data_IF_269074484738
#
_entry.id   IF_269074484738
#
_cell.length_a   1.000
_cell.length_b   1.000
_cell.length_c   1.000
_cell.angle_alpha   90.00
_cell.angle_beta   90.00
_cell.angle_gamma   90.00
#
_symmetry.space_group_name_H-M   'P 1'
#
loop_
_entity.id
_entity.type
_entity.pdbx_description
1 polymer ?
2 non-polymer ?
3 non-polymer ?
4 non-polymer ?
5 non-polymer ?
6 non-polymer ?
7 water ?
#
# COMPACT_ATOMS: atom_id res chain seq x y z
N UNK A 39 -4.62 21.41 13.56
CA UNK A 39 -4.90 20.12 12.88
C UNK A 39 -3.70 19.62 12.12
N UNK A 40 -3.84 18.45 11.51
CA UNK A 40 -2.77 17.85 10.74
C UNK A 40 -2.48 18.61 9.47
N UNK A 41 -1.22 18.58 9.03
CA UNK A 41 -0.84 19.21 7.76
C UNK A 41 -1.50 18.50 6.57
N UNK A 42 -1.57 17.16 6.67
CA UNK A 42 -2.09 16.29 5.62
C UNK A 42 -3.16 15.35 6.22
N UNK A 43 -4.38 15.87 6.44
CA UNK A 43 -5.43 15.06 7.07
C UNK A 43 -5.71 13.72 6.41
N UNK A 44 -5.60 13.66 5.08
CA UNK A 44 -5.87 12.43 4.32
C UNK A 44 -4.97 11.24 4.59
N UNK A 45 -3.83 11.49 5.22
CA UNK A 45 -2.97 10.40 5.68
C UNK A 45 -3.02 10.16 7.20
N UNK A 46 -4.10 10.61 7.85
CA UNK A 46 -4.34 10.37 9.27
C UNK A 46 -4.66 8.92 9.66
N UNK A 47 -5.13 8.11 8.70
CA UNK A 47 -5.40 6.69 8.93
C UNK A 47 -4.10 5.89 8.86
N UNK A 48 -3.83 5.09 9.89
CA UNK A 48 -2.62 4.28 9.94
C UNK A 48 -2.58 3.27 8.80
N UNK A 49 -3.74 2.66 8.57
CA UNK A 49 -3.96 1.73 7.47
C UNK A 49 -3.53 2.32 6.11
N UNK A 50 -3.98 3.54 5.81
CA UNK A 50 -3.61 4.18 4.53
C UNK A 50 -2.11 4.43 4.51
N UNK A 51 -1.53 4.92 5.61
CA UNK A 51 -0.06 5.13 5.66
C UNK A 51 0.73 3.83 5.38
N UNK A 52 0.32 2.73 5.99
CA UNK A 52 0.99 1.44 5.80
C UNK A 52 0.88 0.97 4.35
N UNK A 53 -0.28 1.17 3.72
CA UNK A 53 -0.49 0.85 2.31
C UNK A 53 0.50 1.57 1.35
N UNK A 54 0.92 2.76 1.73
CA UNK A 54 1.83 3.57 0.95
C UNK A 54 3.21 2.97 0.84
N UNK A 55 3.55 2.05 1.75
CA UNK A 55 4.88 1.38 1.78
C UNK A 55 4.98 0.12 0.89
N UNK A 56 4.07 -0.08 -0.04
CA UNK A 56 4.07 -1.34 -0.79
C UNK A 56 5.38 -1.59 -1.53
N UNK A 57 6.08 -0.52 -1.92
CA UNK A 57 7.37 -0.61 -2.59
C UNK A 57 8.47 0.11 -1.74
N UNK A 58 8.36 0.04 -0.42
CA UNK A 58 9.43 0.48 0.48
C UNK A 58 10.73 -0.34 0.24
N UNK A 59 11.88 0.33 0.03
CA UNK A 59 13.10 -0.43 -0.25
C UNK A 59 13.78 -1.10 0.95
N UNK A 60 13.35 -0.78 2.18
CA UNK A 60 14.09 -1.17 3.39
C UNK A 60 13.23 -1.94 4.40
N UNK A 61 12.44 -2.87 3.88
CA UNK A 61 11.44 -3.59 4.69
C UNK A 61 12.03 -4.22 5.97
N UNK A 62 13.15 -4.91 5.83
CA UNK A 62 13.84 -5.56 6.98
C UNK A 62 14.52 -4.56 7.90
N UNK A 63 15.14 -3.55 7.30
CA UNK A 63 15.99 -2.60 8.02
C UNK A 63 15.18 -1.64 8.86
N UNK A 64 14.08 -1.12 8.32
CA UNK A 64 13.17 -0.24 9.03
C UNK A 64 11.72 -0.59 8.65
N UNK A 65 11.04 -1.38 9.48
CA UNK A 65 9.69 -1.88 9.14
C UNK A 65 8.62 -0.81 8.82
N UNK A 66 7.92 -0.95 7.70
CA UNK A 66 6.77 -0.08 7.41
C UNK A 66 5.71 -0.06 8.53
N UNK A 67 5.49 -1.18 9.22
CA UNK A 67 4.52 -1.21 10.29
C UNK A 67 4.87 -0.15 11.36
N UNK A 68 6.17 -0.05 11.68
CA UNK A 68 6.67 0.90 12.65
C UNK A 68 6.64 2.33 12.13
N UNK A 69 7.01 2.51 10.87
CA UNK A 69 7.01 3.83 10.28
C UNK A 69 5.58 4.38 10.24
N UNK A 70 4.64 3.57 9.79
CA UNK A 70 3.24 4.00 9.71
C UNK A 70 2.66 4.24 11.11
N UNK A 71 3.01 3.38 12.07
CA UNK A 71 2.57 3.59 13.45
C UNK A 71 3.02 4.95 13.95
N UNK A 72 4.23 5.35 13.58
CA UNK A 72 4.82 6.59 14.02
C UNK A 72 4.40 7.83 13.21
N UNK A 73 3.35 7.68 12.39
CA UNK A 73 2.77 8.80 11.64
C UNK A 73 3.28 9.04 10.23
N UNK A 74 4.25 8.22 9.80
CA UNK A 74 4.93 8.39 8.52
C UNK A 74 4.27 7.62 7.38
N UNK A 75 4.29 8.22 6.20
CA UNK A 75 3.92 7.53 4.96
C UNK A 75 5.07 7.67 3.95
N UNK A 76 5.18 6.70 3.07
CA UNK A 76 6.18 6.71 2.03
C UNK A 76 5.78 7.69 0.92
N UNK A 77 6.71 8.55 0.53
CA UNK A 77 6.51 9.45 -0.60
C UNK A 77 6.56 8.75 -1.94
N UNK A 78 7.23 7.60 -2.00
CA UNK A 78 7.43 6.83 -3.23
C UNK A 78 8.82 7.00 -3.79
N UNK A 79 9.53 8.01 -3.31
CA UNK A 79 10.88 8.33 -3.80
C UNK A 79 11.94 7.84 -2.81
N UNK A 80 12.89 7.04 -3.28
CA UNK A 80 13.95 6.50 -2.43
C UNK A 80 13.34 6.03 -1.08
N UNK A 81 13.96 6.37 0.04
CA UNK A 81 13.44 6.05 1.37
C UNK A 81 12.89 7.28 2.09
N UNK A 82 12.44 8.27 1.33
CA UNK A 82 11.89 9.50 1.92
C UNK A 82 10.49 9.25 2.46
N UNK A 83 10.30 9.58 3.74
CA UNK A 83 9.00 9.51 4.36
C UNK A 83 8.62 10.86 4.94
N UNK A 84 7.34 11.00 5.24
CA UNK A 84 6.82 12.21 5.80
C UNK A 84 5.71 11.92 6.83
N UNK A 85 5.71 12.68 7.92
CA UNK A 85 4.64 12.63 8.90
C UNK A 85 3.40 13.37 8.40
N UNK A 86 2.24 12.72 8.50
CA UNK A 86 0.96 13.32 8.06
C UNK A 86 0.59 14.56 8.89
N UNK A 87 1.04 14.63 10.14
CA UNK A 87 0.61 15.69 11.03
C UNK A 87 1.51 16.92 10.94
N UNK A 88 2.82 16.75 11.15
CA UNK A 88 3.75 17.90 11.11
C UNK A 88 4.36 18.13 9.74
N UNK A 89 4.14 17.20 8.81
CA UNK A 89 4.70 17.20 7.44
C UNK A 89 6.23 17.04 7.42
N UNK A 90 6.80 16.65 8.56
CA UNK A 90 8.26 16.53 8.66
C UNK A 90 8.75 15.40 7.78
N UNK A 91 9.85 15.63 7.09
CA UNK A 91 10.39 14.67 6.13
C UNK A 91 11.69 14.06 6.61
N UNK A 92 11.78 12.72 6.58
CA UNK A 92 12.98 11.98 6.95
C UNK A 92 13.41 11.01 5.84
N UNK A 93 14.71 10.99 5.56
CA UNK A 93 15.32 10.16 4.55
C UNK A 93 16.60 9.58 5.14
N UNK A 94 17.36 8.86 4.33
CA UNK A 94 18.66 8.31 4.74
C UNK A 94 18.54 7.48 6.02
N UNK A 95 17.61 6.57 6.01
CA UNK A 95 17.37 5.68 7.12
C UNK A 95 18.46 4.63 7.21
N UNK A 96 18.93 4.37 8.43
CA UNK A 96 19.89 3.32 8.71
C UNK A 96 19.18 2.12 9.32
N UNK A 97 19.78 0.95 9.17
CA UNK A 97 19.18 -0.27 9.67
C UNK A 97 19.03 -0.17 11.19
N UNK A 98 17.83 -0.44 11.67
CA UNK A 98 17.55 -0.40 13.09
C UNK A 98 17.15 0.97 13.63
N UNK A 99 17.07 1.98 12.76
CA UNK A 99 16.54 3.27 13.15
C UNK A 99 15.15 3.01 13.64
N UNK A 100 14.77 3.66 14.73
CA UNK A 100 13.45 3.53 15.34
C UNK A 100 12.62 4.75 14.95
N UNK A 101 11.54 4.52 14.17
CA UNK A 101 10.74 5.67 13.71
C UNK A 101 10.29 6.67 14.77
N UNK A 102 9.78 6.20 15.90
CA UNK A 102 9.32 7.09 16.96
C UNK A 102 10.47 7.94 17.52
N UNK A 103 11.60 7.30 17.80
CA UNK A 103 12.81 8.01 18.24
C UNK A 103 13.20 9.10 17.23
N UNK A 104 13.24 8.74 15.95
CA UNK A 104 13.63 9.73 14.94
C UNK A 104 12.58 10.85 14.85
N UNK A 105 11.31 10.51 15.01
CA UNK A 105 10.24 11.50 15.00
C UNK A 105 10.48 12.55 16.10
N UNK A 106 10.76 12.07 17.31
CA UNK A 106 11.07 12.95 18.45
C UNK A 106 12.39 13.69 18.34
N UNK A 107 13.44 13.08 17.78
CA UNK A 107 14.73 13.76 17.54
C UNK A 107 14.55 15.02 16.71
N UNK A 108 13.90 14.85 15.57
CA UNK A 108 13.85 15.88 14.53
C UNK A 108 12.65 16.81 14.61
N UNK A 109 11.52 16.29 15.07
CA UNK A 109 10.26 17.06 15.11
C UNK A 109 9.60 16.93 16.48
N UNK A 110 10.28 17.43 17.53
CA UNK A 110 9.79 17.30 18.90
C UNK A 110 8.57 18.17 19.20
N UNK A 111 8.26 19.12 18.32
CA UNK A 111 7.06 19.94 18.47
C UNK A 111 5.79 19.32 17.90
N UNK A 112 5.90 18.18 17.22
CA UNK A 112 4.74 17.56 16.56
C UNK A 112 3.65 17.12 17.56
N UNK A 113 2.42 17.52 17.29
CA UNK A 113 1.35 17.25 18.22
C UNK A 113 0.82 15.82 18.09
N UNK A 114 0.96 15.21 16.92
CA UNK A 114 0.64 13.80 16.80
C UNK A 114 1.58 12.95 17.67
N UNK A 115 2.87 13.27 17.63
CA UNK A 115 3.87 12.62 18.48
C UNK A 115 3.59 12.87 19.96
N UNK A 116 3.26 14.11 20.31
CA UNK A 116 2.97 14.42 21.70
C UNK A 116 1.79 13.59 22.17
N UNK A 117 0.76 13.55 21.35
CA UNK A 117 -0.48 12.87 21.71
C UNK A 117 -0.24 11.38 21.89
N UNK A 118 0.51 10.80 20.94
CA UNK A 118 0.77 9.37 20.90
C UNK A 118 1.74 8.88 22.00
N UNK A 119 2.85 9.58 22.19
CA UNK A 119 3.96 9.11 23.03
C UNK A 119 4.15 9.82 24.38
N UNK A 120 3.69 11.06 24.50
CA UNK A 120 3.79 11.81 25.75
C UNK A 120 5.04 12.68 25.81
N UNK A 121 4.99 13.67 26.69
CA UNK A 121 6.08 14.64 26.82
C UNK A 121 7.33 14.01 27.43
N UNK A 122 7.17 13.15 28.44
CA UNK A 122 8.33 12.51 29.06
C UNK A 122 9.15 11.76 28.02
N UNK A 123 8.48 11.03 27.13
CA UNK A 123 9.18 10.30 26.07
C UNK A 123 10.01 11.23 25.17
N UNK A 124 9.41 12.34 24.76
CA UNK A 124 10.11 13.30 23.91
C UNK A 124 11.30 13.91 24.66
N UNK A 125 11.05 14.33 25.90
CA UNK A 125 12.07 14.92 26.77
C UNK A 125 13.30 14.03 26.97
N UNK A 126 13.05 12.72 27.08
CA UNK A 126 14.12 11.76 27.34
C UNK A 126 14.98 11.54 26.07
N UNK A 127 14.37 11.63 24.91
CA UNK A 127 15.13 11.53 23.66
C UNK A 127 16.04 12.72 23.43
N UNK A 128 15.62 13.92 23.84
CA UNK A 128 16.56 15.04 23.91
C UNK A 128 17.42 14.96 25.15
N UNK B 39 8.83 -15.47 -6.22
CA UNK B 39 8.03 -15.21 -4.95
C UNK B 39 6.93 -14.18 -5.15
N UNK B 40 6.16 -13.88 -4.08
CA UNK B 40 5.20 -12.80 -4.18
C UNK B 40 5.86 -11.43 -4.41
N UNK B 41 5.34 -10.68 -5.38
CA UNK B 41 5.91 -9.42 -5.80
C UNK B 41 5.81 -8.39 -4.69
N UNK B 42 4.65 -8.33 -4.06
CA UNK B 42 4.36 -7.37 -3.00
C UNK B 42 3.76 -8.09 -1.79
N UNK B 43 4.61 -8.75 -0.98
CA UNK B 43 4.16 -9.57 0.14
C UNK B 43 3.25 -8.84 1.11
N UNK B 44 3.56 -7.58 1.42
CA UNK B 44 2.75 -6.76 2.34
C UNK B 44 1.32 -6.58 1.88
N UNK B 45 1.11 -6.68 0.58
CA UNK B 45 -0.19 -6.51 0.01
C UNK B 45 -0.93 -7.85 -0.07
N UNK B 46 -0.40 -8.88 0.58
CA UNK B 46 -1.15 -10.11 0.78
C UNK B 46 -2.41 -9.95 1.63
N UNK B 47 -2.44 -8.90 2.45
CA UNK B 47 -3.63 -8.51 3.22
C UNK B 47 -4.64 -7.81 2.34
N UNK B 48 -5.85 -8.37 2.25
CA UNK B 48 -6.91 -7.82 1.41
C UNK B 48 -7.36 -6.48 1.96
N UNK B 49 -7.39 -6.37 3.28
CA UNK B 49 -7.67 -5.10 3.96
C UNK B 49 -6.75 -3.99 3.45
N UNK B 50 -5.46 -4.31 3.41
CA UNK B 50 -4.45 -3.37 2.96
C UNK B 50 -4.60 -3.07 1.46
N UNK B 51 -4.99 -4.06 0.67
CA UNK B 51 -5.22 -3.82 -0.75
C UNK B 51 -6.38 -2.87 -0.89
N UNK B 52 -7.42 -3.05 -0.07
CA UNK B 52 -8.60 -2.17 -0.16
C UNK B 52 -8.23 -0.74 0.25
N UNK B 53 -7.42 -0.60 1.30
CA UNK B 53 -6.93 0.70 1.72
C UNK B 53 -6.18 1.44 0.61
N UNK B 54 -5.43 0.73 -0.24
CA UNK B 54 -4.69 1.35 -1.38
C UNK B 54 -5.61 2.14 -2.36
N UNK B 55 -6.91 1.80 -2.33
CA UNK B 55 -7.89 2.44 -3.20
C UNK B 55 -8.50 3.74 -2.65
N UNK B 56 -7.95 4.27 -1.58
CA UNK B 56 -8.45 5.54 -0.99
C UNK B 56 -8.51 6.69 -2.03
N UNK B 57 -7.52 6.71 -2.94
CA UNK B 57 -7.41 7.71 -4.02
C UNK B 57 -7.69 7.13 -5.42
N UNK B 58 -8.52 6.10 -5.48
CA UNK B 58 -9.00 5.53 -6.76
C UNK B 58 -9.72 6.60 -7.56
N UNK B 59 -9.44 6.70 -8.87
CA UNK B 59 -10.03 7.84 -9.58
C UNK B 59 -11.57 7.81 -9.58
N UNK B 60 -12.15 9.00 -9.43
CA UNK B 60 -13.60 9.17 -9.41
C UNK B 60 -14.23 8.87 -10.77
N UNK B 61 -13.37 8.82 -11.79
CA UNK B 61 -13.75 8.43 -13.15
C UNK B 61 -13.74 6.92 -13.38
N UNK B 62 -13.18 6.15 -12.45
CA UNK B 62 -13.03 4.70 -12.67
C UNK B 62 -14.38 3.98 -12.79
N UNK B 63 -14.36 2.80 -13.42
CA UNK B 63 -15.59 2.10 -13.77
C UNK B 63 -15.79 0.73 -13.10
N UNK B 64 -14.85 0.34 -12.24
CA UNK B 64 -14.89 -0.94 -11.54
C UNK B 64 -14.59 -0.67 -10.06
N UNK B 65 -15.35 -1.30 -9.15
CA UNK B 65 -15.18 -0.93 -7.73
C UNK B 65 -13.95 -1.53 -7.05
N UNK B 66 -13.27 -0.73 -6.18
CA UNK B 66 -12.19 -1.25 -5.32
C UNK B 66 -12.47 -2.58 -4.61
N UNK B 67 -13.67 -2.74 -4.05
CA UNK B 67 -14.01 -3.96 -3.29
C UNK B 67 -13.78 -5.21 -4.14
N UNK B 68 -14.24 -5.20 -5.40
CA UNK B 68 -14.04 -6.34 -6.30
C UNK B 68 -12.59 -6.49 -6.72
N UNK B 69 -11.90 -5.37 -6.92
CA UNK B 69 -10.51 -5.41 -7.38
C UNK B 69 -9.61 -6.02 -6.28
N UNK B 70 -9.70 -5.48 -5.07
CA UNK B 70 -8.97 -6.00 -3.93
C UNK B 70 -9.20 -7.48 -3.67
N UNK B 71 -10.45 -7.93 -3.84
CA UNK B 71 -10.79 -9.32 -3.63
C UNK B 71 -10.04 -10.25 -4.60
N UNK B 72 -9.74 -9.74 -5.79
CA UNK B 72 -9.09 -10.53 -6.83
C UNK B 72 -7.57 -10.33 -6.87
N UNK B 73 -7.01 -9.83 -5.78
CA UNK B 73 -5.57 -9.79 -5.60
C UNK B 73 -4.92 -8.48 -5.98
N UNK B 74 -5.71 -7.50 -6.45
CA UNK B 74 -5.18 -6.25 -7.00
C UNK B 74 -5.16 -5.16 -5.96
N UNK B 75 -4.13 -4.33 -6.03
CA UNK B 75 -4.07 -3.09 -5.28
C UNK B 75 -3.66 -1.96 -6.21
N UNK B 76 -3.93 -0.76 -5.77
CA UNK B 76 -3.78 0.45 -6.55
C UNK B 76 -2.41 1.06 -6.33
N UNK B 77 -1.76 1.47 -7.42
CA UNK B 77 -0.41 2.04 -7.33
C UNK B 77 -0.39 3.55 -7.04
N UNK B 78 -1.56 4.18 -7.05
CA UNK B 78 -1.66 5.62 -6.75
C UNK B 78 -1.63 6.46 -8.01
N UNK B 79 -1.65 5.80 -9.18
CA UNK B 79 -1.56 6.49 -10.50
C UNK B 79 -2.68 6.04 -11.46
N UNK B 80 -3.50 7.00 -11.91
CA UNK B 80 -4.65 6.69 -12.78
C UNK B 80 -5.42 5.51 -12.14
N UNK B 81 -6.04 4.64 -12.94
CA UNK B 81 -6.68 3.41 -12.44
C UNK B 81 -5.82 2.14 -12.60
N UNK B 82 -4.50 2.33 -12.56
CA UNK B 82 -3.53 1.24 -12.57
C UNK B 82 -3.56 0.47 -11.27
N UNK B 83 -3.67 -0.85 -11.40
CA UNK B 83 -3.56 -1.73 -10.26
C UNK B 83 -2.53 -2.80 -10.57
N UNK B 84 -1.93 -3.38 -9.53
CA UNK B 84 -1.10 -4.58 -9.69
C UNK B 84 -1.58 -5.71 -8.74
N UNK B 85 -1.40 -6.96 -9.18
CA UNK B 85 -1.58 -8.14 -8.32
C UNK B 85 -0.40 -8.24 -7.37
N UNK B 86 -0.74 -8.32 -6.09
CA UNK B 86 0.26 -8.45 -5.03
C UNK B 86 1.18 -9.63 -5.25
N UNK B 87 0.68 -10.69 -5.91
CA UNK B 87 1.47 -11.90 -6.10
C UNK B 87 2.28 -11.93 -7.41
N UNK B 88 1.61 -11.84 -8.55
CA UNK B 88 2.31 -12.01 -9.84
C UNK B 88 2.85 -10.72 -10.44
N UNK B 89 2.65 -9.58 -9.78
CA UNK B 89 3.05 -8.25 -10.29
C UNK B 89 2.20 -7.76 -11.47
N UNK B 90 1.31 -8.60 -11.98
CA UNK B 90 0.56 -8.28 -13.19
C UNK B 90 -0.22 -6.98 -13.07
N UNK B 91 0.03 -6.06 -14.01
CA UNK B 91 -0.57 -4.74 -14.05
C UNK B 91 -1.66 -4.52 -15.11
N UNK B 92 -2.78 -3.94 -14.65
CA UNK B 92 -3.91 -3.59 -15.51
C UNK B 92 -4.44 -2.20 -15.18
N UNK B 93 -4.84 -1.48 -16.22
CA UNK B 93 -5.47 -0.17 -16.12
C UNK B 93 -6.60 -0.10 -17.15
N UNK B 94 -7.20 1.09 -17.27
CA UNK B 94 -8.32 1.28 -18.19
C UNK B 94 -9.43 0.27 -17.95
N UNK B 95 -9.84 0.14 -16.69
CA UNK B 95 -10.95 -0.73 -16.36
C UNK B 95 -12.25 -0.21 -16.97
N UNK B 96 -13.06 -1.11 -17.52
CA UNK B 96 -14.30 -0.72 -18.20
C UNK B 96 -15.49 -1.21 -17.39
N UNK B 97 -16.59 -0.49 -17.51
CA UNK B 97 -17.87 -0.90 -16.93
C UNK B 97 -18.16 -2.36 -17.25
N UNK B 98 -18.42 -3.14 -16.22
CA UNK B 98 -18.78 -4.53 -16.38
C UNK B 98 -17.59 -5.47 -16.40
N UNK B 99 -16.38 -4.95 -16.26
CA UNK B 99 -15.19 -5.78 -16.15
C UNK B 99 -15.27 -6.55 -14.86
N UNK B 100 -14.99 -7.85 -14.94
CA UNK B 100 -14.88 -8.71 -13.76
C UNK B 100 -13.41 -8.89 -13.42
N UNK B 101 -12.93 -8.30 -12.29
CA UNK B 101 -11.53 -8.45 -11.90
C UNK B 101 -10.92 -9.87 -11.94
N UNK B 102 -11.65 -10.88 -11.48
CA UNK B 102 -11.14 -12.25 -11.52
C UNK B 102 -10.96 -12.75 -12.94
N UNK B 103 -11.86 -12.36 -13.84
CA UNK B 103 -11.81 -12.75 -15.25
C UNK B 103 -10.60 -12.15 -15.97
N UNK B 104 -10.31 -10.88 -15.67
CA UNK B 104 -9.23 -10.15 -16.29
C UNK B 104 -7.87 -10.63 -15.74
N UNK B 105 -7.83 -10.94 -14.45
CA UNK B 105 -6.67 -11.58 -13.86
C UNK B 105 -6.33 -12.85 -14.67
N UNK B 106 -7.33 -13.66 -14.95
CA UNK B 106 -7.12 -14.91 -15.67
C UNK B 106 -6.76 -14.71 -17.13
N UNK B 107 -7.44 -13.76 -17.79
CA UNK B 107 -7.16 -13.40 -19.17
C UNK B 107 -5.69 -13.00 -19.34
N UNK B 108 -5.22 -12.10 -18.49
CA UNK B 108 -3.93 -11.46 -18.69
C UNK B 108 -2.78 -12.18 -17.99
N UNK B 109 -3.03 -12.83 -16.86
CA UNK B 109 -1.96 -13.43 -16.07
C UNK B 109 -2.30 -14.86 -15.64
N UNK B 110 -2.53 -15.76 -16.63
CA UNK B 110 -3.00 -17.10 -16.36
C UNK B 110 -2.01 -17.95 -15.56
N UNK B 111 -0.75 -17.55 -15.55
CA UNK B 111 0.28 -18.23 -14.76
C UNK B 111 0.35 -17.86 -13.28
N UNK B 112 -0.51 -16.95 -12.82
CA UNK B 112 -0.46 -16.46 -11.42
C UNK B 112 -0.87 -17.54 -10.44
N UNK B 113 -0.01 -17.74 -9.43
CA UNK B 113 -0.22 -18.78 -8.42
C UNK B 113 -1.33 -18.40 -7.48
N UNK B 114 -1.55 -17.11 -7.26
CA UNK B 114 -2.65 -16.69 -6.39
C UNK B 114 -4.00 -16.92 -7.12
N UNK B 115 -4.04 -16.54 -8.40
CA UNK B 115 -5.17 -16.87 -9.25
C UNK B 115 -5.46 -18.38 -9.22
N UNK B 116 -4.44 -19.19 -9.48
CA UNK B 116 -4.58 -20.65 -9.58
C UNK B 116 -5.18 -21.21 -8.30
N UNK B 117 -4.54 -20.89 -7.19
CA UNK B 117 -4.98 -21.33 -5.91
C UNK B 117 -6.41 -20.86 -5.57
N UNK B 118 -6.79 -19.64 -5.96
CA UNK B 118 -8.13 -19.11 -5.63
C UNK B 118 -9.21 -19.65 -6.53
N UNK B 119 -8.90 -19.79 -7.83
CA UNK B 119 -9.92 -20.17 -8.85
C UNK B 119 -9.77 -21.54 -9.48
N UNK B 120 -8.59 -22.14 -9.42
CA UNK B 120 -8.35 -23.44 -10.07
C UNK B 120 -8.04 -23.35 -11.58
N UNK B 121 -7.42 -24.40 -12.10
CA UNK B 121 -6.94 -24.43 -13.49
C UNK B 121 -8.07 -24.51 -14.54
N UNK B 122 -9.18 -25.15 -14.20
CA UNK B 122 -10.29 -25.25 -15.15
C UNK B 122 -10.83 -23.85 -15.47
N UNK B 123 -10.93 -23.03 -14.42
CA UNK B 123 -11.45 -21.68 -14.56
C UNK B 123 -10.61 -20.84 -15.53
N UNK B 124 -9.29 -20.90 -15.33
CA UNK B 124 -8.33 -20.18 -16.16
C UNK B 124 -8.40 -20.67 -17.61
N UNK B 125 -8.34 -21.99 -17.81
CA UNK B 125 -8.40 -22.57 -19.16
C UNK B 125 -9.65 -22.18 -19.92
N UNK B 126 -10.79 -22.19 -19.24
CA UNK B 126 -12.07 -21.89 -19.87
C UNK B 126 -12.11 -20.45 -20.39
N UNK B 127 -11.58 -19.53 -19.61
CA UNK B 127 -11.51 -18.13 -20.04
C UNK B 127 -10.70 -18.02 -21.33
N UNK B 128 -9.58 -18.73 -21.38
CA UNK B 128 -8.72 -18.68 -22.56
C UNK B 128 -9.29 -19.40 -23.72
N UNK B 129 -10.05 -20.45 -23.46
CA UNK B 129 -10.69 -21.20 -24.54
C UNK B 129 -11.89 -20.45 -25.14
N UNK B 130 -12.68 -19.80 -24.31
CA UNK B 130 -13.89 -19.12 -24.80
C UNK B 130 -13.47 -17.95 -25.65
N UNK B 131 -12.56 -17.15 -25.10
CA UNK B 131 -12.04 -15.98 -25.80
C UNK B 131 -11.34 -16.33 -27.13
N UNK B 132 -10.95 -17.61 -27.32
CA UNK B 132 -10.18 -18.04 -28.49
C UNK B 132 -11.01 -18.76 -29.55
N UNK B 133 -12.30 -19.00 -29.28
CA UNK B 133 -13.19 -19.48 -30.32
C UNK B 133 -13.72 -18.24 -31.02
X LIG C 1 5.02 14.59 13.08
X LIG D 1 18.54 11.01 10.81
X LIG D 1 17.97 10.65 9.80
X LIG D 1 17.67 9.14 9.60
X LIG D 1 18.35 8.27 10.61
X LIG D 1 19.82 8.25 10.51
X LIG D 1 16.16 8.82 9.54
X LIG D 1 17.52 11.47 8.84
X LIG D 1 18.18 12.64 8.20
X LIG D 1 16.99 13.56 7.83
X LIG D 1 16.08 13.00 7.23
X LIG D 1 19.37 13.21 9.01
X LIG D 1 20.07 14.46 8.44
X LIG D 1 19.25 15.77 8.34
X LIG D 1 17.79 15.75 8.85
X LIG D 1 16.86 14.91 8.07
X LIG D 1 17.13 17.42 8.66
X LIG D 1 15.45 16.91 8.31
X LIG D 1 14.67 18.05 7.60
X LIG D 1 14.68 16.63 9.62
X LIG D 1 15.70 15.65 7.45
X LIG D 1 16.08 15.88 5.95
X LIG D 1 17.25 16.03 5.61
X LIG D 1 15.04 15.93 5.11
X LIG D 1 14.94 16.45 3.75
X LIG D 1 15.81 17.38 3.24
X LIG D 1 15.41 17.64 1.93
X LIG D 1 16.05 18.60 0.94
X LIG D 1 14.33 16.86 1.62
X LIG D 1 14.01 16.13 2.72
X LIG D 1 13.02 15.30 2.77
X LIG D 1 11.78 15.67 2.18
X LIG D 1 10.69 14.79 2.20
X LIG D 1 10.83 13.54 2.80
X LIG D 1 12.04 13.17 3.39
X LIG D 1 13.13 14.03 3.38
X LIG E 1 -1.75 -12.36 -10.03
X LIG F 1 -4.60 4.32 -4.32
X LIG G 1 -8.17 -5.16 -20.39
X LIG G 1 -8.06 -4.22 -19.61
X LIG G 1 -9.19 -3.90 -18.63
X LIG G 1 -10.52 -4.44 -19.02
X LIG G 1 -11.11 -3.98 -20.31
X LIG G 1 -8.78 -4.44 -17.23
X LIG G 1 -6.96 -3.48 -19.50
X LIG G 1 -6.04 -3.03 -20.58
X LIG G 1 -4.62 -3.27 -19.96
X LIG G 1 -4.47 -2.87 -18.82
X LIG G 1 -6.42 -3.59 -21.98
X LIG G 1 -5.56 -3.15 -23.17
X LIG G 1 -4.05 -3.47 -23.10
X LIG G 1 -3.54 -4.38 -21.95
X LIG G 1 -3.52 -3.79 -20.60
X LIG G 1 -1.81 -4.72 -22.32
X LIG G 1 -1.25 -4.71 -20.62
X LIG G 1 0.25 -4.40 -20.61
X LIG G 1 -1.42 -6.11 -19.97
X LIG G 1 -2.18 -3.66 -19.95
X LIG G 1 -1.81 -2.13 -20.10
X LIG G 1 -2.20 -1.48 -21.07
X LIG G 1 -1.08 -1.60 -19.11
X LIG G 1 -0.36 -0.34 -19.05
X LIG G 1 -0.16 0.53 -20.11
X LIG G 1 0.58 1.60 -19.64
X LIG G 1 1.06 2.82 -20.42
X LIG G 1 0.82 1.42 -18.30
X LIG G 1 0.26 0.24 -17.91
X LIG G 1 0.28 -0.18 -16.68
X LIG G 1 1.45 -0.16 -15.90
X LIG G 1 1.43 -0.56 -14.58
X LIG G 1 0.25 -0.97 -13.99
X LIG G 1 -0.92 -1.00 -14.74
X LIG G 1 -0.92 -0.59 -16.07
X LIG H 1 -5.54 -12.59 -26.58
X LIG H 1 -6.95 -12.89 -26.50
X LIG H 1 -5.00 -11.92 -25.29
X LIG H 1 -3.57 -12.37 -25.04
X LIG H 1 -3.14 -12.03 -23.72
X LIG H 1 -5.02 -10.41 -25.50
X LIG H 1 -4.05 -10.03 -26.47
X LIG H 1 -5.82 -12.32 -24.13
X LIG H 1 -5.82 -13.76 -23.79
X LIG H 1 -7.19 -14.19 -23.27
X LIG H 1 -8.09 -14.47 -24.35
X LIG H 1 -5.94 -11.36 -23.01
X LIG H 1 -7.19 -10.49 -23.19
X LIG H 1 -8.21 -11.26 -23.78
X LIG I 1 -1.36 3.70 -1.88
X LIG I 1 -0.59 4.77 -1.25
X LIG I 1 -1.50 3.97 -3.40
X LIG I 1 -2.86 4.24 -3.78
X LIG J 1 1.72 -14.53 -16.40
X LIG J 1 0.61 -15.40 -16.62
X LIG J 1 2.26 -14.78 -15.00
X LIG J 1 1.69 -13.77 -14.14
#
# INVERSE_FOLDING_TARGET
>A
MGSSHHHHHHSSGEVPRGSHMLETEEEEEEGAGATLSRGPAFPGMGSEELRLASFYDWPLTAEVPPELLAAAGFFHTGHQDKVRCFFCYGGLQSWKRGDDPWTEHAKWFPGCQFLLRSKGQEYINNIHLTHSL
>B
MGSSHHHHHHSSGEVPRGSHMLETEEEEEEGAGATLSRGPAFPGMGSEELRLASFYDWPLTAEVPPELLAAAGFFHTGHQDKVRCFFCYGGLQSWKRGDDPWTEHAKWFPGCQFLLRSKGQEYINNIHLTHSL
>C hetero
1 ZN ZN
>D hetero
1 618 O6 C5 C3 N2 C1 C4 N7 C8 C9 O15 C14 C13 C12 C11 N10 S16 C17 C19 C20 C18 C21 O22 N23 C24 C25 C26 C29 N27 N28 C30 C31 C32 C33 C34 C35
>E hetero
1 ZN ZN
>F hetero
1 LI LI
>G hetero
1 618 O6 C5 C3 N2 C1 C4 N7 C8 C9 O15 C14 C13 C12 C11 N10 S16 C17 C19 C20 C18 C21 O22 N23 C24 C25 C26 C29 N27 N28 C30 C31 C32 C33 C34 C35
>H hetero
1 BTB C1 O1 C2 C3 O3 C4 O4 N C5 C6 O6 C7 C8 O8
>I hetero
1 EDO C1 O1 C2 O2
>J hetero
1 EDO C1 O1 C2 O2
#
